data_IF_875026575441
#
_entry.id   IF_875026575441
#
_cell.length_a   1.000
_cell.length_b   1.000
_cell.length_c   1.000
_cell.angle_alpha   90.00
_cell.angle_beta   90.00
_cell.angle_gamma   90.00
#
_symmetry.space_group_name_H-M   'P 1'
#
loop_
_entity.id
_entity.type
_entity.pdbx_description
1 polymer ?
#
# COMPACT_ATOMS: atom_id res chain seq x y z
N UNK A 1 -13.62 14.38 -0.61
CA UNK A 1 -13.70 12.68 -1.23
C UNK A 1 -13.76 11.54 0.12
N UNK A 2 -14.83 10.59 0.24
CA UNK A 2 -14.56 9.85 1.16
C UNK A 2 -13.34 9.16 1.51
N UNK A 3 -12.91 8.34 2.38
CA UNK A 3 -12.34 7.64 2.73
C UNK A 3 -11.52 6.35 1.87
N UNK A 4 -13.42 5.61 2.01
CA UNK A 4 -12.93 4.72 0.69
C UNK A 4 -12.55 5.32 -0.56
N UNK A 5 -13.38 6.29 -1.31
CA UNK A 5 -12.92 6.74 -2.38
C UNK A 5 -11.67 7.41 -2.72
N UNK A 6 -10.70 7.47 -1.96
CA UNK A 6 -9.83 7.77 -2.18
C UNK A 6 -8.59 6.63 -1.71
N UNK A 7 -8.81 5.64 -1.29
CA UNK A 7 -8.55 4.60 -1.67
C UNK A 7 -8.65 3.17 -2.62
N UNK A 8 -10.05 3.53 -3.33
CA UNK A 8 -10.04 3.08 -4.34
C UNK A 8 -9.33 3.71 -5.57
N UNK A 9 -8.64 4.65 -5.28
CA UNK A 9 -8.11 6.16 -6.20
C UNK A 9 -6.79 5.26 -6.12
N UNK A 10 -6.02 5.19 -5.08
CA UNK A 10 -4.74 4.44 -5.02
C UNK A 10 -4.62 3.23 -5.95
N UNK A 11 -5.63 2.56 -5.70
CA UNK A 11 -5.58 0.88 -6.52
C UNK A 11 -6.14 1.12 -7.92
N UNK A 12 -6.68 2.03 -8.36
CA UNK A 12 -6.95 2.62 -9.54
C UNK A 12 -5.47 3.38 -10.28
N UNK A 13 -4.63 4.16 -9.72
CA UNK A 13 -3.46 4.19 -10.25
C UNK A 13 -2.90 3.12 -10.41
N UNK A 14 -2.09 2.64 -9.31
CA UNK A 14 -1.56 1.00 -9.58
C UNK A 14 -2.04 0.46 -11.03
N UNK A 15 -3.02 0.03 -10.93
CA UNK A 15 -3.97 -0.85 -11.86
C UNK A 15 -3.99 0.02 -13.01
N UNK A 16 -3.58 0.94 -13.65
CA UNK A 16 -3.66 1.57 -14.85
C UNK A 16 -2.08 1.59 -15.15
N UNK A 17 -1.62 2.36 -13.84
CA UNK A 17 0.28 2.34 -14.08
C UNK A 17 0.79 0.87 -14.59
N UNK A 18 0.27 -0.31 -14.69
CA UNK A 18 0.67 -1.60 -15.16
C UNK A 18 -0.32 -1.98 -15.67
N UNK A 19 -1.62 -1.30 -16.60
CA UNK A 19 -2.09 -1.65 -17.86
C UNK A 19 -1.25 -0.76 -18.27
N UNK A 20 -0.47 0.23 -18.23
CA UNK A 20 0.50 1.01 -20.03
C UNK A 20 1.78 0.25 -19.61
N UNK A 21 2.14 -0.97 -18.70
CA UNK A 21 3.41 -1.24 -19.02
C UNK A 21 3.08 -2.76 -20.26
N UNK A 22 3.77 -2.57 -20.68
CA UNK A 22 3.81 -3.88 -21.89
C UNK A 22 4.23 -5.02 -21.80
N UNK A 23 5.25 -5.28 -20.08
CA UNK A 23 5.71 -6.61 -19.55
C UNK A 23 4.92 -6.70 -18.60
N UNK A 24 3.65 -6.03 -18.45
CA UNK A 24 2.48 -6.41 -17.44
C UNK A 24 1.22 -6.66 -18.48
N UNK A 25 0.95 -7.38 -19.43
CA UNK A 25 0.03 -7.89 -20.01
C UNK A 25 -0.38 -9.54 -19.30
N UNK A 26 -1.56 -9.42 -18.12
CA UNK A 26 -1.89 -10.29 -17.72
C UNK A 26 -2.74 -10.37 -16.76
N UNK A 27 -2.86 -10.59 -15.32
CA UNK A 27 -3.39 -10.74 -14.09
C UNK A 27 -3.41 -9.44 -13.13
N UNK A 28 -3.48 -8.02 -14.19
CA UNK A 28 -2.91 -6.47 -13.60
C UNK A 28 -3.94 -5.81 -12.28
N UNK A 29 -5.16 -6.80 -12.60
CA UNK A 29 -6.12 -6.88 -10.89
C UNK A 29 -5.04 -6.68 -9.78
N UNK A 30 -4.72 -8.47 -10.04
CA UNK A 30 -3.72 -8.69 -8.90
C UNK A 30 -2.70 -8.37 -8.51
N UNK A 31 -1.98 -7.79 -9.57
CA UNK A 31 -0.84 -6.78 -9.29
C UNK A 31 -0.70 -5.85 -9.01
N UNK A 32 -2.21 -5.00 -8.81
CA UNK A 32 -2.46 -3.83 -8.23
C UNK A 32 -2.53 -4.27 -6.72
N UNK A 33 -3.36 -5.45 -6.24
CA UNK A 33 -3.82 -5.57 -5.17
C UNK A 33 -2.44 -5.69 -4.72
N UNK A 34 -1.38 -6.23 -5.14
CA UNK A 34 -0.11 -6.65 -4.49
C UNK A 34 0.96 -5.40 -4.31
N UNK A 35 0.86 -4.36 -4.95
CA UNK A 35 1.39 -3.52 -4.56
C UNK A 35 1.02 -2.08 -3.50
N UNK A 36 -0.34 -2.52 -3.37
CA UNK A 36 -1.22 -1.98 -2.32
C UNK A 36 -0.94 -2.56 -1.55
N UNK A 37 -0.54 -4.14 -1.12
CA UNK A 37 -0.23 -5.04 0.20
C UNK A 37 1.09 -4.09 0.50
N UNK A 38 1.66 -4.60 -0.77
CA UNK A 38 3.24 -4.06 0.10
C UNK A 38 3.36 -2.76 0.51
N UNK A 39 2.63 -2.17 -0.18
CA UNK A 39 3.17 -0.39 0.66
C UNK A 39 1.90 -0.04 2.10
N UNK A 40 1.04 -0.74 2.59
CA UNK A 40 0.20 -1.17 3.85
C UNK A 40 1.24 -1.79 4.80
N UNK A 41 2.03 -3.23 3.92
CA UNK A 41 3.02 -3.87 4.48
C UNK A 41 3.96 -3.01 4.61
N UNK A 42 5.05 -1.92 4.57
CA UNK A 42 5.68 -0.87 4.59
C UNK A 42 5.63 -0.27 5.86
N UNK A 43 4.35 0.66 5.65
CA UNK A 43 3.40 1.29 6.86
C UNK A 43 3.65 0.40 8.21
N UNK A 44 2.88 -0.84 8.46
CA UNK A 44 2.76 -1.37 9.53
C UNK A 44 4.11 -1.95 10.23
N UNK A 45 5.16 -2.11 9.36
CA UNK A 45 6.73 -2.34 9.77
C UNK A 45 7.08 -1.43 10.52
N UNK A 46 7.19 -0.06 9.69
CA UNK A 46 7.40 1.14 10.43
C UNK A 46 6.61 0.98 11.84
N UNK A 47 5.76 1.05 11.77
CA UNK A 47 4.79 1.11 13.03
C UNK A 47 5.21 -0.21 14.14
N UNK A 48 5.67 -1.39 13.66
CA UNK A 48 6.06 -1.97 14.52
C UNK A 48 8.00 -1.77 14.95
N UNK A 49 8.50 -0.64 14.19
CA UNK A 49 9.85 -0.03 14.56
C UNK A 49 9.73 0.44 15.43
N UNK A 50 8.84 1.48 15.33
CA UNK A 50 8.36 3.22 15.81
C UNK A 50 8.00 2.44 17.83
N UNK A 51 7.46 1.40 17.32
CA UNK A 51 6.88 1.00 18.66
C UNK A 51 8.01 0.68 19.24
N UNK A 52 9.07 -0.55 18.61
CA UNK A 52 10.23 -1.15 19.68
C UNK A 52 11.02 0.09 19.78
N UNK A 53 10.83 1.30 19.12
CA UNK A 53 11.89 2.06 19.57
C UNK A 53 11.35 3.63 20.97
N UNK A 54 9.99 3.63 21.01
CA UNK A 54 10.11 4.30 22.05
C UNK A 54 9.34 4.06 23.40
N UNK A 55 9.51 2.60 23.03
CA UNK A 55 8.84 1.35 25.10
C UNK A 55 10.57 0.40 24.91
N UNK A 56 11.61 0.61 24.27
CA UNK A 56 12.86 1.29 24.49
C UNK A 56 12.90 -0.77 24.52
N UNK A 57 12.19 -1.05 23.64
CA UNK A 57 12.29 -2.78 22.99
C UNK A 57 13.01 -3.15 22.34
N UNK A 58 13.69 -4.55 22.50
CA UNK A 58 14.70 -5.14 21.61
C UNK A 58 13.60 -5.35 20.66
N UNK A 59 14.73 -5.41 19.18
CA UNK A 59 13.49 -5.22 18.23
C UNK A 59 13.33 -6.77 17.84
N UNK A 60 12.19 -6.95 16.89
CA UNK A 60 11.28 -8.23 17.18
C UNK A 60 10.33 -8.22 18.66
N UNK A 61 9.96 -7.32 19.46
CA UNK A 61 9.47 -7.66 20.78
C UNK A 61 8.24 -8.10 20.35
N UNK A 62 7.13 -7.78 19.20
CA UNK A 62 6.27 -8.18 18.48
C UNK A 62 6.50 -9.80 17.90
N UNK A 63 6.13 -10.78 18.32
CA UNK A 63 6.69 -12.17 17.66
C UNK A 63 5.98 -11.98 16.24
N UNK A 64 7.31 -12.91 15.87
CA UNK A 64 7.00 -13.19 14.06
C UNK A 64 5.92 -13.67 13.93
N UNK A 65 4.81 -14.78 14.62
CA UNK A 65 3.66 -14.93 14.62
C UNK A 65 2.80 -13.90 14.46
N UNK A 66 2.70 -13.11 15.42
CA UNK A 66 2.01 -11.50 15.21
C UNK A 66 1.92 -11.14 13.69
N UNK A 67 2.97 -10.88 13.95
CA UNK A 67 3.86 -10.11 12.35
C UNK A 67 3.05 -10.23 11.38
N UNK A 68 3.53 -12.39 11.13
CA UNK A 68 2.60 -12.57 9.80
C UNK A 68 1.26 -13.05 10.29
N UNK A 69 0.40 -12.62 11.22
CA UNK A 69 -1.33 -13.05 11.43
C UNK A 69 -1.28 -11.29 11.17
N UNK A 70 -0.85 -10.21 10.71
CA UNK A 70 -1.06 -9.02 10.75
C UNK A 70 -1.08 -9.01 8.94
N UNK A 71 0.13 -9.03 8.64
CA UNK A 71 0.08 -9.42 7.00
C UNK A 71 -1.02 -10.37 6.52
N UNK A 72 -1.50 -11.29 7.10
CA UNK A 72 -2.20 -12.08 6.63
C UNK A 72 -3.81 -11.69 6.59
N UNK A 73 -3.90 -10.80 7.47
CA UNK A 73 -5.21 -9.87 7.83
C UNK A 73 -5.62 -9.02 6.71
N UNK A 74 -4.38 -8.14 6.66
CA UNK A 74 -4.12 -7.47 5.59
C UNK A 74 -4.49 -8.30 3.88
N UNK A 75 -3.90 -9.01 3.51
CA UNK A 75 -4.43 -9.91 2.49
C UNK A 75 -5.83 -10.67 2.61
N UNK A 76 -6.33 -11.20 3.51
CA UNK A 76 -7.64 -11.36 3.48
C UNK A 76 -8.64 -10.45 3.18
N UNK A 77 -8.46 -9.44 3.63
CA UNK A 77 -9.18 -8.25 3.56
C UNK A 77 -9.14 -7.66 2.25
N UNK A 78 -7.94 -7.49 1.82
CA UNK A 78 -7.43 -7.36 0.24
C UNK A 78 -8.09 -8.22 -0.83
N UNK A 79 -8.12 -9.06 -0.63
CA UNK A 79 -8.68 -10.22 -0.96
C UNK A 79 -10.78 -10.39 -1.54
N UNK A 80 -11.29 -9.98 -0.33
CA UNK A 80 -12.67 -9.95 -0.04
C UNK A 80 -12.85 -8.53 -0.63
N UNK A 81 -12.03 -7.16 -0.66
CA UNK A 81 -12.61 -6.02 -1.09
C UNK A 81 -12.52 -5.77 -2.43
N UNK A 82 -11.31 -7.13 -3.13
CA UNK A 82 -10.86 -6.14 -4.67
C UNK A 82 -10.81 -7.82 -5.36
N UNK A 83 -10.77 -8.67 -4.95
CA UNK A 83 -10.62 -9.87 -5.90
C UNK A 83 -12.58 -10.76 -6.10
N UNK A 84 -12.63 -10.89 -4.73
CA UNK A 84 -13.73 -11.94 -4.90
C UNK A 84 -15.09 -11.08 -4.86
N UNK A 85 -14.68 -9.60 -4.40
CA UNK A 85 -15.95 -8.72 -5.19
C UNK A 85 -15.37 -7.45 -6.86
N UNK A 86 -15.90 -7.46 -7.49
CA UNK A 86 -15.86 -6.20 -8.65
C UNK A 86 -16.11 -5.53 -8.43
N UNK A 87 -16.70 -4.98 -7.35
CA UNK A 87 -16.75 -3.64 -6.93
C UNK A 87 -16.11 -2.63 -7.41
N UNK A 88 -14.58 -3.02 -7.53
CA UNK A 88 -13.01 -2.34 -8.23
C UNK A 88 -13.72 -1.65 -9.65
N UNK A 89 -13.99 -1.94 -10.54
CA UNK A 89 -14.93 -1.86 -12.20
C UNK A 89 -15.26 -0.30 -11.63
N UNK A 90 -16.59 -0.56 -11.19
CA UNK A 90 -17.83 0.89 -10.64
C UNK A 90 -16.24 2.29 -10.20
N UNK A 91 -15.40 1.74 -9.63
CA UNK A 91 -14.45 2.88 -9.06
C UNK A 91 -13.35 3.76 -10.27
N UNK A 92 -13.03 2.36 -10.99
CA UNK A 92 -12.02 2.27 -12.53
C UNK A 92 -12.77 3.27 -13.35
N UNK A 93 -14.01 2.73 -13.86
CA UNK A 93 -14.77 3.96 -14.67
C UNK A 93 -15.00 5.11 -14.57
N UNK A 94 -15.74 5.04 -12.56
CA UNK A 94 -15.71 6.48 -12.35
C UNK A 94 -14.43 7.17 -12.74
N UNK A 95 -13.26 7.07 -12.21
CA UNK A 95 -12.25 7.34 -12.33
C UNK A 95 -11.59 8.43 -13.66
N UNK A 96 -11.81 6.82 -14.54
CA UNK A 96 -11.40 6.99 -16.25
C UNK A 96 -12.46 8.41 -16.66
N UNK A 97 -13.20 8.85 -16.20
CA UNK A 97 -14.47 9.99 -16.44
C UNK A 97 -13.93 11.01 -16.26
N UNK A 98 -12.77 11.09 -15.02
CA UNK A 98 -12.50 11.98 -14.47
C UNK A 98 -11.32 13.40 -15.60
N UNK A 99 -11.63 14.41 -15.24
CA UNK A 99 -11.05 15.15 -15.72
C UNK A 99 -9.53 15.09 -16.15
N UNK A 100 -8.87 15.15 -17.03
CA UNK A 100 -7.42 15.03 -17.17
C UNK A 100 -6.24 15.67 -16.13
N UNK A 101 -6.96 17.17 -15.78
CA UNK A 101 -5.84 17.92 -15.10
C UNK A 101 -6.39 17.61 -13.57
N UNK A 102 -7.67 16.91 -12.96
CA UNK A 102 -7.74 16.70 -11.76
C UNK A 102 -6.86 15.58 -11.62
N UNK A 103 -7.10 14.28 -13.21
CA UNK A 103 -6.06 12.98 -12.79
C UNK A 103 -4.83 13.23 -12.44
N UNK A 104 -4.09 14.38 -13.09
CA UNK A 104 -2.53 14.12 -12.98
C UNK A 104 -2.17 15.17 -11.70
N UNK A 105 -3.27 15.80 -11.36
CA UNK A 105 -3.27 16.13 -9.58
C UNK A 105 -3.06 15.03 -8.72
N UNK A 106 -3.92 14.55 -9.19
CA UNK A 106 -4.33 13.09 -8.24
C UNK A 106 -3.25 12.02 -8.30
N UNK A 107 -2.51 11.56 -9.54
CA UNK A 107 -1.52 11.20 -9.82
C UNK A 107 -0.03 11.71 -8.80
N UNK A 108 0.22 12.84 -8.76
CA UNK A 108 0.75 13.26 -8.40
C UNK A 108 1.17 13.46 -6.76
N UNK A 109 -0.19 13.27 -6.08
CA UNK A 109 -0.48 12.99 -4.84
C UNK A 109 -0.02 11.75 -4.13
N UNK A 110 -0.60 10.85 -5.27
CA UNK A 110 -0.28 9.37 -4.98
C UNK A 110 1.67 9.02 -5.08
N UNK A 111 2.13 9.55 -5.80
CA UNK A 111 3.28 9.23 -5.95
C UNK A 111 4.07 9.86 -4.90
N UNK A 112 3.43 11.00 -4.04
CA UNK A 112 4.00 11.85 -2.94
C UNK A 112 3.96 10.55 -1.83
N UNK A 113 2.63 10.45 -1.40
CA UNK A 113 2.10 9.58 -0.62
C UNK A 113 2.79 7.77 -0.66
N UNK A 114 3.24 7.50 -1.82
CA UNK A 114 3.94 6.25 -1.75
C UNK A 114 5.42 6.57 -1.40
N UNK A 115 6.29 7.86 -2.07
CA UNK A 115 7.43 7.70 -1.46
C UNK A 115 7.54 8.47 -0.03
N UNK A 116 6.97 9.11 0.25
CA UNK A 116 6.33 9.13 1.97
C UNK A 116 6.04 7.94 2.97
N UNK A 117 5.70 7.29 2.19
CA UNK A 117 5.92 5.65 3.05
C UNK A 117 6.86 4.80 2.65
N UNK A 118 7.71 4.93 1.30
CA UNK A 118 8.63 4.24 1.57
C UNK A 118 10.18 4.59 1.95
N UNK A 119 10.31 6.44 2.33
CA UNK A 119 10.85 7.34 2.89
C UNK A 119 11.06 6.84 4.41
N UNK A 120 9.25 6.66 4.65
CA UNK A 120 9.18 6.55 6.52
C UNK A 120 9.99 5.31 6.57
N UNK A 121 9.54 4.14 6.04
CA UNK A 121 9.98 3.12 6.20
C UNK A 121 11.54 2.85 6.48
N UNK A 122 12.66 2.86 5.04
CA UNK A 122 14.13 3.40 5.13
C UNK A 122 14.33 3.68 6.60
N UNK A 123 13.67 5.23 6.86
CA UNK A 123 13.83 5.62 8.27
C UNK A 123 14.02 5.06 9.55
N UNK A 124 12.55 4.53 9.41
CA UNK A 124 12.21 3.16 10.83
C UNK A 124 13.59 2.27 10.72
N UNK A 125 14.26 1.76 9.81
CA UNK A 125 14.86 0.99 9.98
C UNK A 125 16.20 1.52 10.55
N UNK A 126 16.47 2.28 10.10
CA UNK A 126 17.86 3.52 10.40
C UNK A 126 17.69 3.89 12.18
N UNK A 127 16.51 4.17 12.14
CA UNK A 127 16.08 4.43 13.67
C UNK A 127 16.54 3.78 14.57
N UNK A 128 16.15 2.19 14.13
CA UNK A 128 15.99 1.31 15.25
C UNK A 128 17.79 0.95 15.28
N UNK A 129 18.29 0.77 16.70
CA UNK A 129 19.70 0.95 16.89
C UNK A 129 20.26 -0.09 16.75
N UNK A 130 18.99 -1.71 16.31
CA UNK A 130 19.66 -2.46 16.10
C UNK A 130 19.72 -3.19 14.50
N UNK A 131 20.26 -2.23 13.75
CA UNK A 131 20.37 -2.12 12.56
C UNK A 131 22.35 -1.89 12.33
N UNK A 132 23.10 -1.49 13.07
CA UNK A 132 24.37 -1.31 13.38
C UNK A 132 25.33 -3.08 14.01
N UNK A 133 24.46 -3.51 14.27
CA UNK A 133 25.32 -4.86 14.51
C UNK A 133 25.41 -6.12 13.41
#
# INVERSE_FOLDING_TARGET
MLVKDSYYYIFYKFYRFLQLSPLTKGNTKFKAVLFLIIVESWMAFSLINYYDILFSKKRGTISSSLTISLIAAIWIIKWFFFIRNDNWRNYVEKFDKWPKAKNRRGTLIVILIVLLLLINFIVSFYLNPLSND
#
